data_IF_528137420892
#
_entry.id   IF_528137420892
#
_cell.length_a   1.000
_cell.length_b   1.000
_cell.length_c   1.000
_cell.angle_alpha   90.00
_cell.angle_beta   90.00
_cell.angle_gamma   90.00
#
_symmetry.space_group_name_H-M   'P 1'
#
loop_
_entity.id
_entity.type
_entity.pdbx_description
1 polymer ?
#
# COMPACT_ATOMS: atom_id res chain seq x y z
N UNK A 1 -18.20 5.44 16.66
CA UNK A 1 -16.55 5.83 17.51
C UNK A 1 -15.88 5.80 16.49
N UNK A 2 -15.81 6.77 15.76
CA UNK A 2 -14.81 6.92 14.44
C UNK A 2 -12.96 7.45 14.46
N UNK A 3 -13.06 7.72 15.62
CA UNK A 3 -11.49 8.40 16.26
C UNK A 3 -10.48 7.22 16.48
N UNK A 4 -9.16 7.42 15.76
CA UNK A 4 -8.04 6.39 16.52
C UNK A 4 -7.51 6.41 18.02
N UNK A 5 -7.83 5.41 18.16
CA UNK A 5 -7.06 5.65 19.31
C UNK A 5 -5.58 6.59 19.46
N UNK A 6 -5.62 6.76 21.06
CA UNK A 6 -4.29 7.73 21.47
C UNK A 6 -2.93 6.92 21.01
N UNK A 7 -3.12 6.12 20.91
CA UNK A 7 -1.64 4.90 21.12
C UNK A 7 -1.25 5.23 19.37
N UNK A 8 -1.88 5.15 18.21
CA UNK A 8 -2.04 5.01 17.30
C UNK A 8 -1.95 6.47 16.44
N UNK A 9 -2.04 7.51 16.78
CA UNK A 9 -1.65 8.67 16.76
C UNK A 9 -0.01 9.27 16.93
N UNK A 10 0.06 9.60 15.50
CA UNK A 10 1.76 9.84 15.28
C UNK A 10 2.59 11.17 16.13
N UNK A 11 2.07 11.46 17.54
CA UNK A 11 2.36 12.63 17.84
C UNK A 11 4.12 12.57 18.65
N UNK A 12 4.84 13.47 18.15
CA UNK A 12 6.56 13.19 18.68
C UNK A 12 6.19 12.94 20.31
N UNK A 13 7.54 12.05 20.23
CA UNK A 13 8.05 11.88 21.36
C UNK A 13 7.08 10.77 21.87
N UNK A 14 5.45 10.20 21.28
CA UNK A 14 4.84 9.24 21.41
C UNK A 14 4.37 7.36 21.54
N UNK A 15 4.09 6.81 21.70
CA UNK A 15 3.99 5.52 21.25
C UNK A 15 3.29 5.94 19.70
N UNK A 16 2.17 6.83 19.34
CA UNK A 16 1.76 6.54 17.98
C UNK A 16 2.83 7.09 16.96
N UNK A 17 3.68 7.74 17.42
CA UNK A 17 5.57 7.77 16.99
C UNK A 17 5.97 6.79 16.24
N UNK A 18 6.11 5.69 17.37
CA UNK A 18 7.04 4.21 16.78
C UNK A 18 6.05 3.97 16.35
N UNK A 19 4.67 3.69 16.71
CA UNK A 19 3.51 3.03 15.82
C UNK A 19 3.90 3.63 14.28
N UNK A 20 3.91 4.76 14.00
CA UNK A 20 4.02 5.20 12.75
C UNK A 20 5.28 4.98 12.43
N UNK A 21 6.51 5.12 12.72
CA UNK A 21 7.60 4.24 11.77
C UNK A 21 7.71 2.92 11.87
N UNK A 22 6.94 2.04 12.82
CA UNK A 22 7.08 0.61 12.29
C UNK A 22 6.50 0.48 10.74
N UNK A 23 5.31 1.21 10.94
CA UNK A 23 4.16 1.38 9.98
C UNK A 23 5.06 1.57 8.82
N UNK A 24 5.54 2.54 8.33
CA UNK A 24 6.68 2.94 7.49
C UNK A 24 7.69 2.00 6.94
N UNK A 25 8.25 1.31 7.69
CA UNK A 25 8.97 0.70 7.67
C UNK A 25 8.93 -1.22 7.04
N UNK A 26 7.47 -1.05 7.37
CA UNK A 26 6.77 -2.20 6.97
C UNK A 26 6.19 -2.02 5.31
N UNK A 27 5.77 -0.76 5.23
CA UNK A 27 5.03 -0.76 4.26
C UNK A 27 6.16 -0.40 3.06
N UNK A 28 7.24 0.06 2.93
CA UNK A 28 8.50 1.18 2.55
C UNK A 28 9.32 0.87 2.93
N UNK A 29 9.65 -1.00 2.82
CA UNK A 29 11.52 -1.71 2.70
C UNK A 29 12.56 -0.96 2.53
N UNK A 30 13.52 -0.69 2.79
CA UNK A 30 14.26 -0.21 2.56
C UNK A 30 15.33 -1.29 1.01
N UNK A 31 14.94 -2.39 1.01
CA UNK A 31 15.68 -3.26 -0.39
C UNK A 31 13.86 -2.64 -1.57
N UNK A 32 12.45 -2.04 -1.48
CA UNK A 32 12.44 -1.74 -2.13
C UNK A 32 12.62 -0.26 -3.24
N UNK A 33 13.08 0.44 -2.21
CA UNK A 33 13.93 1.57 -2.05
C UNK A 33 14.88 2.01 -2.82
N UNK A 34 16.17 0.72 -2.82
CA UNK A 34 17.24 1.16 -3.40
C UNK A 34 18.34 -0.49 -3.76
N UNK A 35 18.64 -0.68 -4.72
CA UNK A 35 19.41 -1.47 -4.71
C UNK A 35 20.65 -2.08 -3.80
N UNK A 36 20.94 -0.67 -3.18
CA UNK A 36 21.98 -0.89 -1.92
C UNK A 36 21.88 -1.26 -0.62
N UNK A 37 20.15 -1.41 -0.74
CA UNK A 37 19.65 -2.67 0.26
C UNK A 37 19.14 -4.09 0.05
N UNK A 38 19.25 -4.58 -1.44
CA UNK A 38 19.01 -6.20 -1.65
C UNK A 38 20.07 -6.59 -1.24
N UNK A 39 20.19 -7.99 -0.97
CA UNK A 39 20.99 -8.75 -0.82
C UNK A 39 20.92 -10.22 -2.03
N UNK A 40 20.21 -9.79 -2.90
CA UNK A 40 20.11 -11.19 -3.43
C UNK A 40 19.66 -10.68 -5.02
N UNK A 41 19.86 -9.64 -6.07
CA UNK A 41 19.64 -9.02 -6.91
C UNK A 41 20.96 -9.22 -7.49
N UNK A 42 20.71 -9.53 -8.44
CA UNK A 42 22.16 -10.23 -9.70
C UNK A 42 22.25 -9.30 -10.69
N UNK A 43 23.06 -8.42 -11.02
CA UNK A 43 23.88 -7.46 -12.29
C UNK A 43 22.47 -7.32 -13.42
N UNK A 44 22.26 -8.42 -13.79
CA UNK A 44 21.58 -8.77 -14.97
C UNK A 44 19.63 -8.41 -14.51
N UNK A 45 19.27 -8.45 -13.13
CA UNK A 45 18.33 -8.03 -13.22
C UNK A 45 17.71 -6.75 -12.19
N UNK A 46 19.44 -6.06 -12.37
CA UNK A 46 19.13 -4.81 -12.06
C UNK A 46 18.10 -3.55 -12.75
N UNK A 47 18.46 -3.95 -14.06
CA UNK A 47 17.30 -3.36 -15.19
C UNK A 47 15.90 -3.35 -14.37
N UNK A 48 15.25 -4.48 -14.25
CA UNK A 48 13.79 -5.42 -13.47
C UNK A 48 13.50 -4.28 -12.72
N UNK A 49 14.73 -4.59 -11.94
CA UNK A 49 14.50 -3.60 -10.18
C UNK A 49 14.21 -2.31 -10.34
N UNK A 50 15.52 -1.77 -11.24
CA UNK A 50 14.90 -0.05 -11.77
C UNK A 50 13.75 -0.34 -12.32
N UNK A 51 12.90 -0.66 -13.07
CA UNK A 51 11.80 -0.59 -13.89
C UNK A 51 10.83 -0.80 -12.61
N UNK A 52 10.95 -1.50 -11.76
CA UNK A 52 10.18 -1.82 -10.93
C UNK A 52 9.60 -0.29 -9.64
N UNK A 53 10.93 0.11 -9.52
CA UNK A 53 11.59 1.25 -8.52
C UNK A 53 10.92 2.60 -9.02
N UNK A 54 10.54 2.72 -10.49
CA UNK A 54 10.06 3.30 -11.32
C UNK A 54 8.52 3.11 -11.29
N UNK A 55 8.03 1.98 -11.60
CA UNK A 55 6.84 1.81 -11.82
C UNK A 55 5.96 2.19 -10.34
N UNK A 56 6.49 2.20 -9.06
CA UNK A 56 5.99 2.20 -7.82
C UNK A 56 6.08 3.20 -7.64
N UNK A 57 7.07 4.25 -7.93
CA UNK A 57 7.02 5.60 -7.99
C UNK A 57 6.02 5.98 -8.86
N UNK A 58 6.08 5.91 -9.87
CA UNK A 58 4.68 6.41 -10.87
C UNK A 58 3.72 6.10 -10.63
N UNK A 59 3.13 5.34 -9.50
CA UNK A 59 2.49 4.68 -8.94
C UNK A 59 1.52 5.35 -7.22
N UNK A 60 2.92 6.00 -6.57
CA UNK A 60 2.55 6.39 -4.97
C UNK A 60 1.24 7.76 -5.62
N UNK A 61 0.75 7.34 -5.22
CA UNK A 61 -1.24 8.40 -6.19
C UNK A 61 -1.45 9.66 -5.40
N UNK A 62 -1.37 9.50 -3.81
CA UNK A 62 -1.69 10.41 -3.06
C UNK A 62 -1.31 10.53 -1.66
N UNK A 63 -1.32 11.54 -0.82
CA UNK A 63 -1.83 11.37 0.71
C UNK A 63 -3.14 11.41 1.08
N UNK A 64 -4.02 10.44 2.18
CA UNK A 64 -4.86 10.94 2.17
C UNK A 64 -5.07 12.24 3.69
N UNK A 65 -6.10 13.49 3.17
CA UNK A 65 -6.51 14.39 3.51
C UNK A 65 -7.32 14.48 4.70
N UNK A 66 -6.89 14.81 6.59
CA UNK A 66 -7.61 15.17 7.32
C UNK A 66 -8.65 16.02 6.96
N UNK A 67 -9.74 16.04 7.60
CA UNK A 67 -10.66 17.58 7.36
C UNK A 67 -11.57 17.54 8.25
N UNK A 68 -12.08 18.42 9.05
CA UNK A 68 -13.68 18.22 9.75
C UNK A 68 -14.73 18.89 8.55
N UNK A 69 -16.02 17.89 8.87
CA UNK A 69 -16.76 17.83 7.40
C UNK A 69 -17.93 18.88 7.78
N UNK A 70 -18.24 19.49 6.61
CA UNK A 70 -19.40 20.88 6.86
C UNK A 70 -20.40 20.59 6.52
N UNK A 71 -21.08 18.81 6.70
CA UNK A 71 -21.91 18.02 5.77
C UNK A 71 -21.68 16.66 6.66
N UNK A 72 -22.70 16.28 6.29
CA UNK A 72 -22.65 14.67 7.25
C UNK A 72 -22.53 13.91 5.53
N UNK A 73 -21.55 12.92 5.68
CA UNK A 73 -21.05 11.51 4.73
C UNK A 73 -21.13 10.46 5.14
N UNK A 74 -21.50 9.78 4.47
CA UNK A 74 -21.02 8.06 4.47
C UNK A 74 -19.75 7.51 3.96
N UNK A 75 -19.24 6.91 5.18
CA UNK A 75 -17.62 6.42 5.24
C UNK A 75 -18.24 5.08 4.35
N UNK A 76 -17.40 5.00 3.46
CA UNK A 76 -17.05 4.22 2.15
C UNK A 76 -16.60 3.06 3.05
N UNK A 77 -15.79 2.52 3.70
CA UNK A 77 -15.79 1.31 4.43
C UNK A 77 -16.67 0.23 5.09
N UNK A 78 -17.04 0.98 6.33
CA UNK A 78 -17.91 1.05 7.12
C UNK A 78 -19.54 1.33 7.13
N UNK A 79 -19.47 1.94 6.04
CA UNK A 79 -21.02 2.26 5.09
C UNK A 79 -21.81 2.90 6.77
N UNK A 80 -20.75 3.45 7.49
CA UNK A 80 -21.27 4.20 8.66
C UNK A 80 -21.25 5.86 8.28
N UNK A 81 -22.17 6.71 9.13
CA UNK A 81 -22.39 8.15 9.00
C UNK A 81 -21.00 8.98 9.97
N UNK A 82 -20.42 9.36 9.01
CA UNK A 82 -19.50 10.54 9.61
C UNK A 82 -20.53 11.86 9.77
N UNK A 83 -20.61 12.42 11.12
CA UNK A 83 -21.36 13.55 10.80
C UNK A 83 -20.96 14.89 11.06
N UNK A 84 -21.66 15.88 10.59
CA UNK A 84 -20.91 17.26 10.52
C UNK A 84 -19.97 17.56 11.57
N UNK A 85 -18.91 18.33 11.24
CA UNK A 85 -18.13 18.64 12.55
C UNK A 85 -17.65 17.19 13.23
N UNK A 86 -17.59 16.20 12.63
CA UNK A 86 -16.69 14.92 12.88
C UNK A 86 -15.36 14.95 12.15
N UNK A 87 -14.56 14.44 12.28
CA UNK A 87 -13.46 14.10 11.37
C UNK A 87 -13.27 12.77 10.18
N UNK A 88 -13.10 13.07 8.77
CA UNK A 88 -13.11 12.89 7.84
C UNK A 88 -11.86 12.80 7.00
N UNK A 89 -11.12 11.49 6.39
CA UNK A 89 -10.40 11.20 5.25
C UNK A 89 -10.90 11.65 3.94
N UNK A 90 -9.98 12.50 3.31
CA UNK A 90 -10.80 12.49 1.99
C UNK A 90 -9.24 12.08 0.99
N UNK A 91 -9.76 10.88 0.17
CA UNK A 91 -8.64 10.62 -0.66
C UNK A 91 -8.82 11.15 -2.14
N UNK A 92 -8.06 12.38 -2.72
CA UNK A 92 -8.32 12.89 -3.74
C UNK A 92 -8.63 11.79 -5.31
N UNK A 93 -8.10 10.96 -5.00
CA UNK A 93 -8.24 9.85 -6.49
C UNK A 93 -9.84 9.01 -5.94
N UNK A 94 -10.27 9.35 -5.50
CA UNK A 94 -11.75 8.95 -5.27
C UNK A 94 -12.77 10.26 -5.09
N UNK A 95 -12.47 11.50 -5.63
CA UNK A 95 -13.35 12.76 -5.70
C UNK A 95 -14.27 13.02 -4.02
N UNK A 96 -15.69 12.69 -3.91
CA UNK A 96 -15.82 12.97 -2.76
C UNK A 96 -15.89 12.28 -2.00
N UNK A 97 -15.75 11.23 -2.19
CA UNK A 97 -15.82 9.85 -1.33
C UNK A 97 -14.44 9.93 -0.03
N UNK A 98 -15.45 10.09 1.49
CA UNK A 98 -14.71 9.73 2.47
C UNK A 98 -15.02 8.92 3.38
N UNK A 99 -13.53 8.62 4.11
CA UNK A 99 -13.87 8.15 5.16
C UNK A 99 -13.54 8.29 6.76
N UNK A 100 -14.13 7.53 7.86
CA UNK A 100 -13.77 7.50 9.11
C UNK A 100 -11.79 7.68 9.00
N UNK A 101 -11.25 8.18 9.88
CA UNK A 101 -9.90 7.94 10.31
C UNK A 101 -9.34 6.80 10.48
N UNK A 102 -10.32 6.00 11.02
CA UNK A 102 -10.08 4.31 11.58
C UNK A 102 -10.22 3.69 10.61
N UNK A 103 -11.40 4.18 9.26
CA UNK A 103 -11.69 3.12 8.54
C UNK A 103 -10.73 3.32 7.20
N UNK A 104 -9.86 4.43 6.99
CA UNK A 104 -8.97 4.86 5.98
C UNK A 104 -7.74 3.56 5.93
N UNK A 105 -7.58 2.64 5.86
CA UNK A 105 -6.58 1.31 5.85
C UNK A 105 -6.24 0.46 5.14
N UNK A 106 -5.63 -0.19 4.73
CA UNK A 106 -5.12 -1.00 3.49
C UNK A 106 -5.86 -2.06 3.49
N UNK A 107 -6.39 -2.78 2.53
CA UNK A 107 -7.61 -3.70 2.27
C UNK A 107 -7.09 -4.79 2.58
N UNK A 108 -6.17 -4.88 2.30
CA UNK A 108 -5.34 -6.60 2.48
C UNK A 108 -5.02 -6.73 4.33
N UNK A 109 -4.05 -5.68 5.06
CA UNK A 109 -3.99 -5.84 6.20
C UNK A 109 -4.64 -4.91 7.21
N UNK A 110 -5.71 -4.66 6.98
CA UNK A 110 -6.01 -3.12 8.11
C UNK A 110 -5.15 -2.74 8.26
N UNK A 111 -3.88 -1.94 8.05
CA UNK A 111 -2.73 -1.18 8.59
C UNK A 111 -3.61 0.40 7.98
N UNK A 112 -3.27 1.44 8.75
CA UNK A 112 -3.95 2.71 9.31
C UNK A 112 -2.90 3.15 7.39
N UNK A 113 -3.82 4.01 6.87
CA UNK A 113 -2.75 4.57 5.96
C UNK A 113 -2.93 6.13 6.17
N UNK A 114 -3.64 6.95 6.94
CA UNK A 114 -3.60 7.72 7.66
C UNK A 114 -2.57 8.36 7.26
N UNK A 115 -2.33 9.62 7.30
CA UNK A 115 -0.74 10.18 7.20
C UNK A 115 0.18 9.43 6.25
N UNK A 116 -0.16 8.59 5.58
CA UNK A 116 0.94 7.46 4.76
C UNK A 116 0.56 7.40 3.18
N UNK A 117 1.17 7.70 2.58
CA UNK A 117 0.47 7.12 1.01
C UNK A 117 -0.13 5.42 0.87
N UNK A 118 -1.18 6.05 0.00
CA UNK A 118 -1.91 4.98 -0.22
C UNK A 118 -1.99 5.08 -1.80
N UNK A 119 -2.13 3.25 -2.24
CA UNK A 119 -1.96 3.11 -3.74
C UNK A 119 -3.53 2.88 -3.95
N UNK A 120 -4.16 3.03 -5.20
CA UNK A 120 -5.36 2.48 -5.72
C UNK A 120 -5.47 1.32 -6.98
N UNK A 121 -6.36 0.16 -6.40
CA UNK A 121 -6.21 -0.95 -7.31
C UNK A 121 -8.24 -1.54 -7.44
N UNK A 122 -8.43 -1.84 -8.42
CA UNK A 122 -9.56 -1.74 -8.57
C UNK A 122 -10.89 -1.53 -7.48
N UNK A 123 -10.73 -0.14 -7.49
CA UNK A 123 -11.74 0.58 -7.08
C UNK A 123 -11.17 0.60 -4.75
N UNK A 124 -10.50 -0.22 -4.92
CA UNK A 124 -10.08 -0.52 -3.18
C UNK A 124 -8.39 0.52 -3.09
N UNK A 125 -8.52 0.66 -1.70
CA UNK A 125 -7.27 1.11 -0.99
C UNK A 125 -6.06 0.37 -0.52
N UNK A 126 -5.03 0.57 -0.73
CA UNK A 126 -3.34 -0.51 -0.47
C UNK A 126 -2.52 0.20 0.10
N UNK A 127 -2.05 -0.28 0.94
CA UNK A 127 -0.21 0.41 1.24
C UNK A 127 0.57 -0.25 0.17
N UNK A 128 1.85 0.72 -0.33
CA UNK A 128 2.55 0.44 -0.93
C UNK A 128 3.30 -1.05 -1.03
N UNK A 129 3.15 -1.46 -0.12
CA UNK A 129 3.46 -3.06 0.15
C UNK A 129 2.55 -4.23 -0.45
N UNK A 130 1.49 -3.86 -0.65
CA UNK A 130 0.79 -5.13 -1.05
C UNK A 130 0.56 -4.69 -2.60
N UNK A 131 0.41 -3.61 -2.71
CA UNK A 131 -0.09 -2.79 -3.92
C UNK A 131 1.20 -3.02 -4.74
N UNK A 132 2.46 -3.37 -4.46
CA UNK A 132 3.79 -3.75 -4.89
C UNK A 132 3.64 -5.52 -5.29
N UNK A 133 2.92 -6.10 -4.44
CA UNK A 133 2.87 -7.81 -4.28
C UNK A 133 1.72 -8.19 -5.60
N UNK A 134 1.12 -6.85 -6.04
CA UNK A 134 -0.36 -7.43 -7.05
C UNK A 134 1.05 -7.30 -8.41
N UNK A 135 1.58 -6.37 -8.42
CA UNK A 135 2.34 -6.31 -9.71
C UNK A 135 3.69 -7.18 -9.81
N UNK A 136 4.69 -8.14 -8.92
CA UNK A 136 5.38 -9.04 -8.32
C UNK A 136 5.29 -9.16 -6.50
N UNK A 137 5.48 -11.03 -7.04
CA UNK A 137 5.33 -11.55 -5.62
C UNK A 137 6.63 -11.90 -4.88
N UNK A 138 6.85 -11.59 -3.54
CA UNK A 138 7.40 -11.09 -2.39
C UNK A 138 7.98 -12.84 -2.09
N UNK A 139 9.94 -12.96 -1.72
CA UNK A 139 10.42 -14.11 -1.50
C UNK A 139 9.65 -13.87 0.78
N UNK A 140 9.34 -15.16 0.80
CA UNK A 140 8.94 -15.30 1.90
C UNK A 140 10.14 -14.97 3.16
N UNK A 141 11.52 -15.75 2.26
CA UNK A 141 12.64 -15.58 3.37
C UNK A 141 13.34 -13.84 3.16
N UNK A 142 13.25 -13.65 2.24
CA UNK A 142 14.13 -12.50 2.29
C UNK A 142 13.58 -11.04 1.57
N UNK A 143 11.99 -11.06 2.04
CA UNK A 143 11.15 -10.16 2.21
C UNK A 143 11.28 -9.21 0.44
N UNK A 144 12.52 -9.80 -0.60
CA UNK A 144 12.58 -8.84 -1.64
C UNK A 144 11.43 -9.53 -2.63
N UNK A 145 11.21 -8.57 -3.28
CA UNK A 145 10.22 -8.36 -4.42
C UNK A 145 10.43 -9.64 -5.43
N UNK A 146 10.48 -10.88 -5.92
CA UNK A 146 10.95 -11.14 -6.92
C UNK A 146 11.00 -10.76 -8.81
N UNK A 147 12.59 -11.05 -9.21
CA UNK A 147 13.57 -10.76 -9.90
C UNK A 147 12.28 -11.10 -11.80
N UNK A 148 11.11 -12.01 -11.53
CA UNK A 148 10.57 -12.70 -12.09
C UNK A 148 11.08 -14.11 -12.75
N UNK A 149 10.93 -15.18 -13.16
CA UNK A 149 10.65 -16.85 -13.55
C UNK A 149 11.29 -17.24 -11.91
N UNK A 150 10.49 -17.43 -10.91
CA UNK A 150 10.91 -18.39 -9.73
C UNK A 150 10.43 -19.79 -10.63
N UNK A 151 11.20 -20.16 -11.37
CA UNK A 151 11.17 -21.71 -10.96
C UNK A 151 11.27 -22.06 -9.72
N UNK A 152 10.12 -22.57 -9.62
CA UNK A 152 9.73 -23.25 -8.34
C UNK A 152 11.51 -24.28 -7.79
N UNK A 153 11.66 -23.34 -6.44
CA UNK A 153 12.72 -24.29 -5.41
C UNK A 153 11.31 -24.31 -4.89
N UNK A 154 10.95 -25.59 -5.04
CA UNK A 154 10.13 -26.58 -4.09
C UNK A 154 10.83 -26.52 -2.47
N UNK A 155 9.57 -26.18 -1.91
CA UNK A 155 9.61 -26.68 -0.81
C UNK A 155 7.89 -26.80 -0.74
N UNK A 156 7.73 -28.18 -0.05
CA UNK A 156 6.15 -28.72 -0.80
C UNK A 156 5.11 -28.56 0.21
N UNK A 157 3.86 -28.16 -0.55
CA UNK A 157 2.89 -28.26 0.26
C UNK A 157 2.11 -26.56 0.50
N UNK A 158 1.24 -26.16 -0.09
CA UNK A 158 -0.68 -26.60 -0.84
C UNK A 158 -0.81 -25.47 -1.50
N UNK A 159 -1.50 -25.59 -2.81
CA UNK A 159 -3.08 -25.11 -3.65
C UNK A 159 -3.73 -23.57 -3.00
N UNK A 160 -4.01 -22.68 -3.92
CA UNK A 160 -4.42 -22.41 -4.72
C UNK A 160 -4.13 -21.18 -5.73
N UNK A 161 -4.47 -21.04 -6.93
CA UNK A 161 -4.67 -19.99 -7.84
C UNK A 161 -3.82 -19.00 -8.71
N UNK A 162 -3.41 -19.13 -9.78
CA UNK A 162 -2.90 -18.84 -10.97
C UNK A 162 -3.76 -17.52 -11.10
N UNK A 163 -3.15 -16.39 -11.71
CA UNK A 163 -3.23 -15.00 -12.25
C UNK A 163 -2.03 -14.60 -12.87
N UNK A 164 -1.66 -15.68 -14.54
CA UNK A 164 -1.50 -15.00 -15.60
C UNK A 164 -1.75 -14.16 -16.32
N UNK A 165 -1.20 -12.62 -15.77
CA UNK A 165 -1.48 -11.32 -17.28
C UNK A 165 0.10 -11.26 -17.67
N UNK A 166 -0.26 -11.79 -18.68
CA UNK A 166 0.51 -11.56 -19.97
C UNK A 166 0.48 -10.12 -20.64
N UNK A 167 1.55 -9.40 -20.67
CA UNK A 167 1.99 -8.63 -21.33
C UNK A 167 0.65 -8.99 -22.92
N UNK A 168 0.33 -7.25 -23.70
CA UNK A 168 -0.10 -7.59 -25.29
C UNK A 168 0.48 -6.51 -25.19
N UNK A 169 1.85 -6.64 -25.92
CA UNK A 169 2.37 -5.95 -27.02
C UNK A 169 1.46 -5.18 -28.26
N UNK A 170 1.82 -4.21 -28.94
CA UNK A 170 1.27 -3.53 -30.12
C UNK A 170 1.24 -4.54 -31.26
N UNK A 171 0.10 -3.92 -32.03
CA UNK A 171 1.12 -3.12 -33.47
C UNK A 171 0.71 -2.53 -34.34
N UNK A 172 1.90 -1.61 -34.80
CA UNK A 172 1.65 -0.25 -35.58
C UNK A 172 0.44 -0.47 -36.73
N UNK A 173 -0.31 0.64 -36.93
CA UNK A 173 -0.35 0.83 -38.52
C UNK A 173 -0.99 2.67 -38.22
#
# INVERSE_FOLDING_TARGET
MSQLPNHKVPRLGTTGEKYRERNLVHQLPAQDLALTHCRHVAPEQQRAFRDFVQARNDIALDVGFVRELNHSSECRKCQGVIRHGELAVIAPRFGDVTWHPACFVCHTCDQLLVDLTYCVYDEEIYCERHYAQQLKPRCAACDEVSPETAHTHTHHQTRAGAVLLLARTSPER
#
